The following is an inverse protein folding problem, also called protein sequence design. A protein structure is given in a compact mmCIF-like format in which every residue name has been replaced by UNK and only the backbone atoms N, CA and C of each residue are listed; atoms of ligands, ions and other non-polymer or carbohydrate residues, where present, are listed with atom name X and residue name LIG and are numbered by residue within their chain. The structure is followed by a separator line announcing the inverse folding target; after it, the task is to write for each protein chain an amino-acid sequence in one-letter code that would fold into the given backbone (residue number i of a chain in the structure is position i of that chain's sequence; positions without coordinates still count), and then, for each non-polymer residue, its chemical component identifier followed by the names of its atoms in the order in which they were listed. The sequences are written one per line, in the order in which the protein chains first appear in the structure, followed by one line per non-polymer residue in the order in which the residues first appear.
data_IF_590993805804
#
_entry.id   IF_590993805804
#
_cell.length_a   1.000
_cell.length_b   1.000
_cell.length_c   1.000
_cell.angle_alpha   90.00
_cell.angle_beta   90.00
_cell.angle_gamma   90.00
#
_symmetry.space_group_name_H-M   'P 1'
#
loop_
_entity.id
_entity.type
_entity.pdbx_description
1 polymer ?
#
# COMPACT_ATOMS: atom_id res chain seq x y z
N UNK A 1 -16.22 -18.97 17.40
CA UNK A 1 -15.96 -18.66 15.78
C UNK A 1 -14.80 -18.96 15.82
N UNK A 2 -14.85 -20.13 14.74
CA UNK A 2 -13.62 -20.49 13.79
C UNK A 2 -13.52 -19.86 13.25
N UNK A 3 -11.72 -19.34 12.88
CA UNK A 3 -11.17 -18.74 11.74
C UNK A 3 -11.31 -19.39 10.64
N UNK A 4 -12.16 -18.58 9.53
CA UNK A 4 -12.47 -19.46 8.32
C UNK A 4 -11.04 -19.44 7.87
N UNK A 5 -11.15 -21.22 7.55
CA UNK A 5 -9.93 -21.77 6.90
C UNK A 5 -9.82 -21.33 5.39
N UNK A 6 -8.99 -20.24 4.70
CA UNK A 6 -9.08 -19.85 3.37
C UNK A 6 -8.31 -19.16 2.55
N UNK A 7 -8.08 -19.03 1.81
CA UNK A 7 -6.57 -18.14 1.61
C UNK A 7 -7.18 -17.31 0.72
N UNK A 8 -6.26 -16.14 1.47
CA UNK A 8 -7.05 -14.71 1.14
C UNK A 8 -6.11 -13.93 -0.09
N UNK A 9 -6.59 -14.04 -1.21
CA UNK A 9 -6.72 -13.31 -2.60
C UNK A 9 -6.44 -11.95 -2.77
N UNK A 10 -5.34 -11.40 -3.05
CA UNK A 10 -4.81 -9.66 -2.76
C UNK A 10 -4.54 -9.33 -4.22
N UNK A 11 -5.23 -8.40 -4.54
CA UNK A 11 -4.93 -7.51 -6.13
C UNK A 11 -4.19 -6.02 -5.72
N UNK A 12 -2.73 -6.51 -6.54
CA UNK A 12 -1.82 -5.04 -6.36
C UNK A 12 -1.76 -4.33 -7.55
N UNK A 13 -1.62 -2.85 -7.07
CA UNK A 13 -1.88 -2.27 -8.06
C UNK A 13 -0.62 -0.84 -7.75
N UNK A 14 -0.63 -0.55 -8.96
CA UNK A 14 0.20 0.43 -9.26
C UNK A 14 -0.23 1.76 -9.93
N UNK A 15 0.02 3.12 -9.92
CA UNK A 15 -0.17 4.50 -10.84
C UNK A 15 -0.33 3.85 -11.83
N UNK A 16 -0.63 4.22 -13.05
CA UNK A 16 0.07 4.04 -14.26
C UNK A 16 1.08 5.15 -15.08
N UNK A 17 1.64 4.14 -15.62
CA UNK A 17 2.85 5.08 -16.06
C UNK A 17 3.99 5.48 -15.62
N UNK A 18 3.76 4.56 -14.34
CA UNK A 18 5.29 4.63 -13.19
C UNK A 18 6.55 3.58 -13.57
N UNK A 19 7.31 4.13 -13.52
CA UNK A 19 8.50 4.16 -13.98
C UNK A 19 9.89 2.90 -12.90
N UNK A 20 9.17 2.16 -12.47
CA UNK A 20 9.38 0.82 -11.24
C UNK A 20 9.80 0.58 -12.00
N UNK A 21 11.10 -0.53 -11.89
CA UNK A 21 11.72 -1.89 -12.53
C UNK A 21 10.59 -2.89 -11.80
N UNK A 22 10.48 -4.27 -12.67
CA UNK A 22 9.89 -5.54 -12.07
C UNK A 22 10.28 -5.74 -10.87
N UNK A 23 11.46 -6.04 -10.53
CA UNK A 23 12.08 -6.57 -9.09
C UNK A 23 11.86 -5.61 -7.97
N UNK A 24 11.94 -4.36 -8.19
CA UNK A 24 11.32 -3.63 -7.14
C UNK A 24 9.99 -3.85 -6.83
N UNK A 25 9.08 -3.68 -7.95
CA UNK A 25 7.53 -3.86 -7.85
C UNK A 25 7.25 -5.01 -7.00
N UNK A 26 8.06 -6.12 -7.22
CA UNK A 26 7.98 -7.64 -6.43
C UNK A 26 8.23 -7.49 -5.20
N UNK A 27 9.45 -6.36 -5.01
CA UNK A 27 9.69 -6.37 -3.43
C UNK A 27 9.08 -5.39 -2.55
N UNK A 28 8.54 -4.44 -3.56
CA UNK A 28 7.23 -3.48 -2.55
C UNK A 28 6.39 -4.07 -2.38
N UNK A 29 5.74 -5.24 -3.48
CA UNK A 29 4.55 -5.85 -2.88
C UNK A 29 4.56 -6.44 -2.00
N UNK A 30 5.69 -7.65 -1.59
CA UNK A 30 5.90 -8.06 -0.93
C UNK A 30 5.88 -7.03 0.60
N UNK A 31 6.67 -5.73 0.83
CA UNK A 31 6.98 -4.85 1.65
C UNK A 31 5.58 -3.82 2.41
N UNK A 32 4.22 -3.91 0.93
CA UNK A 32 2.87 -3.70 1.21
C UNK A 32 2.48 -4.37 1.31
N UNK A 33 2.15 -5.48 1.58
CA UNK A 33 1.34 -7.19 2.31
C UNK A 33 1.49 -6.53 3.75
N UNK A 34 2.78 -7.43 4.01
CA UNK A 34 3.56 -6.66 5.25
C UNK A 34 3.50 -5.90 5.94
N UNK A 35 2.99 -4.26 5.43
CA UNK A 35 2.71 -3.06 5.91
C UNK A 35 1.51 -3.86 6.70
N UNK A 36 0.15 -4.18 5.23
CA UNK A 36 -1.08 -4.39 5.93
C UNK A 36 -1.14 -5.33 6.87
N UNK A 37 -0.63 -6.42 6.72
CA UNK A 37 -0.28 -7.18 8.48
C UNK A 37 -0.48 -6.85 9.57
N UNK A 38 0.45 -5.52 9.72
CA UNK A 38 1.12 -4.90 10.73
C UNK A 38 -0.65 -4.63 11.66
N UNK A 39 -1.52 -4.31 11.10
CA UNK A 39 -3.10 -3.56 11.86
C UNK A 39 -3.63 -5.46 11.69
N UNK A 40 -3.18 -6.43 11.29
CA UNK A 40 -4.11 -7.91 11.24
C UNK A 40 -4.45 -7.85 10.26
N UNK A 41 -4.76 -7.16 9.26
CA UNK A 41 -5.73 -6.58 8.05
C UNK A 41 -5.52 -7.74 6.74
N UNK A 42 -6.91 -8.45 6.57
CA UNK A 42 -6.66 -9.57 5.36
C UNK A 42 -7.10 -8.23 4.16
N UNK A 43 -6.38 -7.92 3.80
CA UNK A 43 -6.64 -6.60 2.30
C UNK A 43 -6.98 -7.73 1.41
N UNK A 44 -7.80 -6.63 0.79
CA UNK A 44 -8.16 -7.38 -0.80
C UNK A 44 -7.82 -6.64 -2.37
N UNK A 45 -7.76 -5.34 -1.51
CA UNK A 45 -6.71 -4.73 -2.93
C UNK A 45 -5.87 -3.54 -2.03
N UNK A 46 -4.51 -3.33 -2.22
CA UNK A 46 -3.29 -2.69 -2.17
C UNK A 46 -2.74 -1.90 -3.39
N UNK A 47 -2.95 -0.62 -3.00
CA UNK A 47 -1.95 0.76 -4.37
C UNK A 47 -0.59 0.83 -3.40
N UNK A 48 0.07 0.78 -4.24
CA UNK A 48 1.48 1.02 -3.74
C UNK A 48 1.87 2.32 -5.03
N UNK A 49 1.85 3.26 -4.16
CA UNK A 49 1.48 4.75 -4.33
C UNK A 49 2.79 5.21 -4.81
N UNK A 50 4.09 5.13 -4.57
CA UNK A 50 5.59 5.09 -4.84
C UNK A 50 6.43 4.25 -4.71
N UNK A 51 7.80 4.35 -5.32
CA UNK A 51 8.76 3.59 -4.81
C UNK A 51 8.84 3.73 -3.51
N UNK A 52 10.18 3.42 -2.82
CA UNK A 52 11.35 3.68 -1.70
C UNK A 52 11.41 5.39 -1.60
N UNK A 53 10.93 6.11 -0.49
CA UNK A 53 11.62 7.67 -0.49
C UNK A 53 11.56 7.84 1.29
N UNK A 54 12.53 8.77 1.35
CA UNK A 54 13.26 9.22 2.83
C UNK A 54 12.08 10.79 3.04
N UNK A 55 11.29 11.12 1.91
CA UNK A 55 10.53 12.37 2.28
C UNK A 55 9.27 11.78 2.42
N UNK A 56 8.35 13.08 3.28
CA UNK A 56 7.08 13.53 3.61
C UNK A 56 6.67 14.25 3.47
N UNK A 57 5.23 15.22 3.59
CA UNK A 57 4.69 16.44 4.11
C UNK A 57 4.88 16.64 6.12
N UNK A 58 5.26 17.48 5.93
CA UNK A 58 5.34 18.02 7.24
C UNK A 58 4.99 19.59 7.19
N UNK A 59 3.72 20.08 8.10
CA UNK A 59 3.56 21.39 7.57
C UNK A 59 3.21 22.00 6.51
N UNK A 60 2.83 21.41 5.38
CA UNK A 60 2.45 21.35 3.95
C UNK A 60 3.65 21.66 3.36
N UNK A 61 4.66 21.28 3.87
CA UNK A 61 6.14 21.36 3.24
C UNK A 61 6.69 19.47 3.05
N UNK A 62 7.08 19.82 2.06
CA UNK A 62 8.46 18.20 1.35
C UNK A 62 9.58 18.32 2.36
N UNK A 63 9.91 17.26 3.26
CA UNK A 63 10.83 17.05 3.74
C UNK A 63 10.95 16.20 3.80
N UNK A 64 12.67 15.85 4.60
CA UNK A 64 12.70 14.40 4.98
C UNK A 64 12.15 13.63 5.97
N UNK A 65 11.24 12.60 6.05
CA UNK A 65 10.69 11.72 6.83
C UNK A 65 11.88 11.56 8.01
N UNK A 66 11.38 12.06 9.24
CA UNK A 66 12.14 11.93 10.58
C UNK A 66 12.41 10.15 10.68
N UNK A 67 11.51 9.69 10.25
CA UNK A 67 11.47 7.82 10.80
C UNK A 67 12.27 6.93 9.48
N UNK A 68 13.03 8.13 8.52
CA UNK A 68 13.51 7.43 7.29
C UNK A 68 12.99 7.11 5.90
N UNK A 69 13.64 5.83 5.30
CA UNK A 69 13.12 5.16 4.11
C UNK A 69 11.76 4.36 4.36
N UNK A 70 10.60 4.65 3.62
CA UNK A 70 9.22 3.55 3.74
C UNK A 70 8.84 3.56 2.28
N UNK A 71 7.92 2.71 1.76
CA UNK A 71 7.36 2.51 0.93
C UNK A 71 5.89 3.39 1.08
N UNK A 72 5.25 3.61 0.16
CA UNK A 72 3.58 4.32 1.10
C UNK A 72 2.68 3.63 0.02
N UNK A 73 1.52 3.32 0.79
CA UNK A 73 0.29 2.23 0.50
C UNK A 73 -0.39 3.18 0.70
N UNK A 74 -1.84 2.05 -0.11
CA UNK A 74 -3.21 2.46 0.39
C UNK A 74 -3.65 0.75 0.22
N UNK A 75 -4.67 0.87 1.68
CA UNK A 75 -4.92 -0.71 1.43
C UNK A 75 -6.54 -0.59 1.39
N UNK A 76 -7.47 -1.85 1.21
CA UNK A 76 -9.06 -2.02 1.36
C UNK A 76 -8.71 -3.49 1.56
N UNK A 77 -10.16 -3.34 3.24
CA UNK A 77 -10.75 -4.49 3.07
C UNK A 77 -12.01 -4.48 2.40
N UNK A 78 -12.64 -5.93 2.77
CA UNK A 78 -13.36 -6.20 1.95
C UNK A 78 -14.77 -4.95 1.85
N UNK A 79 -15.02 -4.25 2.88
CA UNK A 79 -16.33 -3.57 3.11
C UNK A 79 -15.54 -1.68 2.33
N UNK A 80 -14.19 -1.94 2.56
CA UNK A 80 -13.98 -0.26 1.92
C UNK A 80 -13.86 -0.56 0.30
N UNK A 81 -13.71 -1.74 0.40
CA UNK A 81 -13.83 -2.46 -1.59
C UNK A 81 -15.12 -1.61 -1.92
N UNK A 82 -16.16 -1.98 -1.27
CA UNK A 82 -17.96 -1.77 -1.87
C UNK A 82 -18.12 -0.30 -1.08
N UNK A 83 -17.02 0.43 -0.09
CA UNK A 83 -17.79 1.60 0.00
C UNK A 83 -16.84 2.59 -0.49
N UNK A 84 -15.91 2.78 -1.22
CA UNK A 84 -15.25 3.39 -1.76
C UNK A 84 -13.73 4.25 -0.63
N UNK A 85 -13.20 3.14 0.40
CA UNK A 85 -12.42 3.81 1.09
C UNK A 85 -11.41 3.20 1.04
N UNK A 86 -10.21 3.67 1.68
CA UNK A 86 -8.85 3.12 2.15
C UNK A 86 -8.27 3.63 3.42
N UNK A 87 -7.24 2.77 3.65
CA UNK A 87 -6.17 3.26 5.12
C UNK A 87 -5.01 3.67 4.16
N UNK A 88 -4.58 4.69 4.36
CA UNK A 88 -3.15 5.20 3.91
C UNK A 88 -2.34 4.79 4.51
N UNK A 89 -1.31 4.38 4.63
CA UNK A 89 0.47 3.93 5.20
C UNK A 89 1.47 3.80 4.70
N UNK A 90 2.53 4.00 5.62
CA UNK A 90 3.66 4.16 5.62
C UNK A 90 4.45 2.23 6.37
N UNK A 91 5.45 1.84 5.32
CA UNK A 91 5.98 0.50 5.96
C UNK A 91 7.27 1.09 5.67
N UNK A 92 8.14 1.50 7.17
CA UNK A 92 9.01 1.68 7.39
C UNK A 92 10.24 0.80 7.17
N UNK A 93 11.85 1.22 6.71
CA UNK A 93 12.62 -0.19 6.72
C UNK A 93 13.83 0.95 7.02
N UNK A 94 15.12 -0.01 7.26
CA UNK A 94 16.38 0.20 7.14
C UNK A 94 17.23 1.12 6.43
N UNK A 95 16.74 1.33 5.27
CA UNK A 95 17.04 1.87 4.11
C UNK A 95 16.45 2.16 2.72
N UNK A 96 17.02 2.69 1.87
CA UNK A 96 16.38 2.59 0.19
C UNK A 96 16.01 1.28 -0.40
N UNK A 97 17.37 0.60 -0.12
CA UNK A 97 17.79 -1.33 -0.71
C UNK A 97 17.15 -2.03 -0.01
N UNK A 98 16.36 -1.88 1.42
CA UNK A 98 15.87 -2.81 2.03
C UNK A 98 14.49 -2.65 2.26
N UNK A 99 13.94 -3.83 1.82
CA UNK A 99 12.17 -3.79 1.47
C UNK A 99 11.76 -4.78 2.89
N UNK A 100 12.53 -5.29 3.97
CA UNK A 100 11.92 -5.55 4.98
C UNK A 100 11.53 -4.82 5.76
N UNK A 101 10.00 -4.86 6.31
CA UNK A 101 9.49 -3.97 7.08
C UNK A 101 9.77 -3.79 8.63
N UNK A 102 10.37 -2.67 9.01
CA UNK A 102 10.59 -2.47 10.62
C UNK A 102 9.85 -2.12 11.13
N UNK A 103 8.80 -1.02 10.88
CA UNK A 103 7.29 -0.50 11.49
C UNK A 103 6.46 -0.18 10.61
N UNK A 104 5.66 0.02 11.13
CA UNK A 104 4.40 0.61 10.32
C UNK A 104 3.53 1.75 10.52
N UNK A 105 3.17 2.97 10.25
CA UNK A 105 2.10 3.65 10.37
C UNK A 105 1.13 3.58 9.82
N UNK A 106 -0.31 4.48 10.37
CA UNK A 106 -1.33 4.10 9.26
C UNK A 106 -2.57 5.33 9.79
N UNK A 107 -2.71 6.06 8.56
CA UNK A 107 -4.13 6.84 8.91
C UNK A 107 -5.64 6.33 9.26
N UNK A 108 -6.04 6.80 9.54
CA UNK A 108 -7.36 6.39 9.74
C UNK A 108 -8.11 6.42 8.42
N UNK A 109 -9.41 6.00 8.32
CA UNK A 109 -10.00 5.68 7.05
C UNK A 109 -10.49 7.08 6.06
N UNK A 110 -10.37 6.77 5.26
CA UNK A 110 -10.48 7.86 3.92
C UNK A 110 -11.26 7.30 2.57
N UNK A 111 -12.16 8.57 2.29
CA UNK A 111 -12.25 7.98 0.85
C UNK A 111 -11.33 8.29 0.20
N UNK A 112 -11.61 7.12 -0.99
CA UNK A 112 -10.87 7.03 -2.04
C UNK A 112 -10.34 8.37 -3.04
N UNK A 113 -11.21 9.18 -3.64
CA UNK A 113 -11.30 10.54 -3.70
C UNK A 113 -10.70 11.38 -2.96
N UNK A 114 -9.92 11.19 -2.10
CA UNK A 114 -8.90 12.24 -0.96
C UNK A 114 -8.05 12.55 -1.63
N UNK A 115 -7.44 13.67 -2.06
CA UNK A 115 -6.84 14.63 -3.11
C UNK A 115 -5.80 14.02 -2.64
N UNK A 116 -4.60 13.56 -4.03
CA UNK A 116 -2.84 13.41 -3.81
C UNK A 116 -2.20 14.78 -4.52
N UNK A 117 -1.07 14.88 -3.59
CA UNK A 117 -0.12 16.03 -4.67
C UNK A 117 -1.02 17.72 -4.52
N UNK A 118 -0.58 18.48 -5.25
CA UNK A 118 -1.03 19.59 -5.07
C UNK A 118 -2.39 19.85 -5.28
N UNK A 119 -2.46 21.03 -4.47
CA UNK A 119 -4.68 21.17 -4.71
C UNK A 119 -5.38 21.14 -5.52
N UNK A 120 -4.76 21.60 -7.07
CA UNK A 120 -4.59 21.88 -8.11
C UNK A 120 -4.29 20.79 -9.42
N UNK A 121 -3.95 19.31 -8.63
CA UNK A 121 -3.36 18.36 -9.87
C UNK A 121 -4.83 17.52 -10.28
N UNK A 122 -6.29 17.79 -9.05
CA UNK A 122 -7.29 16.45 -9.39
C UNK A 122 -7.39 15.06 -9.59
N UNK A 123 -6.17 14.79 -8.75
CA UNK A 123 -5.22 13.64 -8.55
C UNK A 123 -6.03 13.07 -7.59
N UNK A 124 -5.98 11.76 -6.77
CA UNK A 124 -7.34 11.48 -6.06
C UNK A 124 -5.88 9.97 -5.87
N UNK A 125 -5.79 9.62 -4.47
CA UNK A 125 -5.30 8.43 -4.09
C UNK A 125 -5.36 7.27 -4.49
N UNK A 126 -6.80 7.15 -4.72
CA UNK A 126 -7.67 5.76 -5.43
C UNK A 126 -7.60 5.61 -6.65
N UNK A 127 -7.41 5.96 -7.92
CA UNK A 127 -8.39 6.95 -8.90
C UNK A 127 -9.23 5.26 -9.21
N UNK A 128 -9.84 5.13 -10.74
CA UNK A 128 -10.20 4.60 -11.43
C UNK A 128 -9.51 3.33 -12.00
N UNK A 129 -9.60 2.30 -12.06
CA UNK A 129 -8.75 1.37 -12.73
C UNK A 129 -8.08 1.29 -13.86
N UNK A 130 -8.52 2.40 -14.68
CA UNK A 130 -8.26 2.85 -15.95
C UNK A 130 -7.17 3.89 -15.54
N UNK A 131 -6.74 4.39 -14.45
CA UNK A 131 -5.26 4.89 -13.93
C UNK A 131 -4.59 4.44 -13.06
N UNK A 132 -4.89 2.96 -13.16
CA UNK A 132 -3.74 1.90 -12.65
C UNK A 132 -3.82 1.01 -12.99
N UNK A 133 -2.03 0.35 -12.97
CA UNK A 133 -1.60 -1.08 -13.67
C UNK A 133 -1.77 -2.01 -12.36
N UNK A 134 -2.47 -3.27 -12.73
CA UNK A 134 -2.76 -3.99 -11.95
C UNK A 134 -1.19 -4.67 -11.96
N UNK A 135 -0.15 -5.71 -10.59
CA UNK A 135 1.00 -5.95 -10.89
C UNK A 135 1.06 -7.60 -11.73
N UNK A 136 1.21 -7.65 -12.61
CA UNK A 136 1.36 -9.13 -13.32
C UNK A 136 0.62 -10.42 -12.60
N UNK A 137 1.56 -10.55 -11.31
CA UNK A 137 1.02 -12.16 -10.82
C UNK A 137 -0.50 -11.47 -9.26
N UNK A 138 -1.11 -10.48 -10.00
CA UNK A 138 -1.96 -10.16 -9.07
C UNK A 138 -3.49 -10.91 -9.88
N UNK A 139 -4.56 -11.62 -8.87
CA UNK A 139 -4.36 -11.73 -7.45
C UNK A 139 -3.31 -12.64 -6.89
N UNK A 140 -2.38 -12.01 -5.64
CA UNK A 140 -2.14 -13.31 -5.30
C UNK A 140 -2.42 -13.74 -4.19
N UNK A 141 -2.62 -15.40 -4.01
CA UNK A 141 -3.17 -15.65 -2.56
C UNK A 141 -1.82 -16.17 -1.98
N UNK A 142 -2.64 -15.91 -0.55
CA UNK A 142 -2.01 -15.86 1.22
C UNK A 142 -2.30 -17.28 2.00
N UNK A 143 -1.86 -18.00 2.07
CA UNK A 143 -2.18 -18.39 2.96
C UNK A 143 -2.45 -18.62 4.60
N UNK A 144 -2.90 -18.70 5.13
CA UNK A 144 -2.53 -17.86 6.55
C UNK A 144 -2.78 -19.39 7.85
N UNK A 145 -2.44 -20.43 7.06
CA UNK A 145 -2.26 -21.82 7.91
C UNK A 145 -1.04 -21.63 8.63
N UNK A 146 -1.61 -21.68 10.31
CA UNK A 146 -0.33 -21.84 11.14
C UNK A 146 0.28 -23.27 11.01
N UNK A 147 1.90 -22.36 10.60
CA UNK A 147 3.24 -23.40 10.66
C UNK A 147 2.67 -24.90 12.19
N UNK A 148 2.71 -25.65 11.21
CA UNK A 148 2.59 -26.90 11.97
C UNK A 148 3.74 -27.63 13.16
#
# INVERSE_FOLDING_TARGET
MAAARGANFVRYFFYAGNTISPDRRKALVALAYATARDQQLAPKAILIRSEMHDTTTIEGKHAKDPRGWHGTFAFKVNDQVEREFHVASHGYTNGKEDFTLRAATHTPEKQDKTPRGGKKSGKVVWPSEALLEEYVDSPIAYSHLPEI
#
